data_IF_102341669090
#
_entry.id   IF_102341669090
#
_cell.length_a   1.000
_cell.length_b   1.000
_cell.length_c   1.000
_cell.angle_alpha   90.00
_cell.angle_beta   90.00
_cell.angle_gamma   90.00
#
_symmetry.space_group_name_H-M   'P 1'
#
loop_
_entity.id
_entity.type
_entity.pdbx_description
1 polymer ?
#
# COMPACT_ATOMS: atom_id res chain seq x y z
N UNK A 1 34.65 5.54 -1.49
CA UNK A 1 33.78 4.45 -1.66
C UNK A 1 32.79 4.58 -0.72
N UNK A 2 31.63 5.20 -0.68
CA UNK A 2 30.69 4.80 0.23
C UNK A 2 29.30 4.70 -0.18
N UNK A 3 28.90 3.94 -1.34
CA UNK A 3 27.34 3.97 -1.95
C UNK A 3 26.50 3.81 -0.78
N UNK A 4 26.26 4.57 -0.03
CA UNK A 4 24.98 4.67 1.01
C UNK A 4 23.43 4.26 -0.51
N UNK A 5 23.53 3.19 -0.03
CA UNK A 5 21.87 2.76 -0.71
C UNK A 5 21.04 3.49 -0.23
N UNK A 6 20.70 5.13 -0.35
CA UNK A 6 19.09 5.82 -0.16
C UNK A 6 18.33 4.90 -0.74
N UNK A 7 17.43 3.76 -0.21
CA UNK A 7 16.02 4.00 -0.75
C UNK A 7 15.21 4.84 -1.18
N UNK A 8 15.30 5.37 -1.95
CA UNK A 8 14.78 6.90 -2.38
C UNK A 8 13.52 6.81 -2.30
N UNK A 9 12.78 7.57 -1.32
CA UNK A 9 11.01 7.35 -1.02
C UNK A 9 10.12 7.32 -2.21
N UNK A 10 10.97 7.48 -3.78
CA UNK A 10 10.27 7.05 -4.76
C UNK A 10 10.58 5.62 -5.71
N UNK A 11 11.34 4.71 -5.10
CA UNK A 11 11.81 3.34 -5.56
C UNK A 11 10.38 2.34 -4.75
N UNK A 12 9.26 2.24 -5.69
CA UNK A 12 8.44 1.00 -5.95
C UNK A 12 8.71 -0.05 -6.77
N UNK A 13 9.24 -1.17 -6.08
CA UNK A 13 9.22 -2.34 -7.35
C UNK A 13 8.24 -2.65 -7.87
N UNK A 14 8.71 -2.44 -9.32
CA UNK A 14 7.95 -3.07 -10.46
C UNK A 14 6.71 -3.96 -10.32
N UNK A 15 5.64 -4.52 -11.33
CA UNK A 15 4.83 -5.48 -10.97
C UNK A 15 6.00 -6.89 -11.11
N UNK A 16 5.97 -8.02 -10.38
CA UNK A 16 6.09 -9.45 -10.16
C UNK A 16 7.79 -9.26 -9.83
N UNK A 17 8.16 -8.27 -9.78
CA UNK A 17 9.84 -7.99 -8.98
C UNK A 17 10.29 -8.33 -7.87
N UNK A 18 9.14 -8.70 -7.00
CA UNK A 18 8.76 -9.14 -5.64
C UNK A 18 7.88 -10.90 -5.35
N UNK A 19 8.09 -10.62 -6.64
CA UNK A 19 7.22 -12.25 -6.74
C UNK A 19 7.19 -13.72 -5.92
N UNK A 20 8.21 -13.36 -5.34
CA UNK A 20 9.08 -15.23 -4.33
C UNK A 20 9.04 -14.37 -3.42
N UNK A 21 9.05 -13.07 -3.02
CA UNK A 21 8.47 -12.73 -1.55
C UNK A 21 7.28 -13.71 -1.19
N UNK A 22 7.35 -14.38 0.09
CA UNK A 22 5.70 -14.21 0.82
C UNK A 22 5.04 -13.24 0.77
N UNK A 23 3.75 -12.76 0.64
CA UNK A 23 2.90 -11.44 0.74
C UNK A 23 2.75 -10.94 2.08
N UNK A 24 2.88 -12.05 3.43
CA UNK A 24 2.83 -11.71 4.94
C UNK A 24 4.23 -10.61 4.89
N UNK A 25 5.44 -10.97 3.83
CA UNK A 25 6.79 -10.46 4.24
C UNK A 25 6.54 -9.17 3.20
N UNK A 26 5.77 -9.05 2.18
CA UNK A 26 6.35 -8.23 1.12
C UNK A 26 6.25 -6.10 2.08
N UNK A 27 7.00 -5.48 1.41
CA UNK A 27 7.05 -4.35 1.71
C UNK A 27 5.86 -3.10 1.04
N UNK A 28 5.36 -2.61 1.74
CA UNK A 28 4.35 -1.52 1.47
C UNK A 28 4.54 -0.71 1.57
N UNK A 29 5.09 0.02 0.49
CA UNK A 29 5.57 1.21 0.08
C UNK A 29 4.60 2.52 -0.13
N UNK A 30 3.20 1.93 -0.36
CA UNK A 30 2.48 3.09 -0.35
C UNK A 30 0.89 2.79 0.62
N UNK A 31 0.43 3.69 1.24
CA UNK A 31 -0.97 3.50 1.78
C UNK A 31 -1.57 4.84 0.99
N UNK A 32 -2.73 4.28 0.37
CA UNK A 32 -3.78 4.51 -0.02
C UNK A 32 -5.10 4.74 0.80
N UNK A 33 -6.09 5.39 0.92
CA UNK A 33 -7.47 5.51 1.45
C UNK A 33 -8.66 6.39 1.12
N UNK A 34 -9.16 6.07 1.30
CA UNK A 34 -11.25 6.95 1.81
C UNK A 34 -11.37 7.02 2.86
N UNK A 35 -10.86 7.82 3.86
CA UNK A 35 -10.71 7.67 5.19
C UNK A 35 -12.49 7.70 5.73
N UNK A 36 -13.39 8.56 5.11
CA UNK A 36 -14.46 8.90 5.45
C UNK A 36 -15.63 7.08 5.30
N UNK A 37 -15.16 6.27 4.40
CA UNK A 37 -15.51 5.23 4.61
C UNK A 37 -14.76 4.14 4.93
N UNK A 38 -13.31 4.13 5.14
CA UNK A 38 -12.89 3.09 6.14
C UNK A 38 -12.00 2.41 4.84
N UNK A 39 -11.94 2.88 3.76
CA UNK A 39 -11.63 1.92 3.04
C UNK A 39 -9.88 2.02 2.54
N UNK A 40 -8.94 1.15 2.47
CA UNK A 40 -7.52 1.43 2.32
C UNK A 40 -6.53 0.25 1.17
N UNK A 41 -6.29 0.63 0.47
CA UNK A 41 -5.43 -0.22 -0.12
C UNK A 41 -3.71 0.34 0.15
N UNK A 42 -3.07 -0.85 -0.09
CA UNK A 42 -1.59 -1.49 1.21
C UNK A 42 -0.46 -1.51 -0.45
N UNK A 43 -0.12 -0.98 -1.03
CA UNK A 43 0.78 -0.73 -2.19
C UNK A 43 2.23 -1.41 -1.93
N UNK A 44 2.30 -2.58 -2.85
CA UNK A 44 3.83 -3.86 -2.71
C UNK A 44 4.56 -3.43 -4.38
N UNK A 45 3.49 -2.80 -5.11
CA UNK A 45 4.64 -3.13 -6.53
C UNK A 45 3.52 -2.11 -7.68
N UNK A 46 4.55 -1.41 -8.65
CA UNK A 46 4.12 -0.21 -9.07
C UNK A 46 4.88 -0.42 -10.17
N UNK A 47 3.73 -0.41 -11.39
CA UNK A 47 3.90 -0.32 -12.91
C UNK A 47 3.43 1.15 -12.93
N UNK A 48 4.37 2.48 -12.61
CA UNK A 48 4.73 3.77 -13.02
C UNK A 48 3.93 3.87 -14.41
N UNK A 49 4.24 2.67 -15.60
CA UNK A 49 4.24 3.11 -16.78
C UNK A 49 2.73 3.02 -17.14
N UNK A 50 2.30 1.94 -16.64
CA UNK A 50 0.83 1.60 -17.18
C UNK A 50 -0.42 1.45 -15.98
N UNK A 51 -0.08 2.90 -15.06
CA UNK A 51 -0.55 3.46 -13.94
C UNK A 51 -1.13 2.01 -12.79
N UNK A 52 -0.91 0.70 -13.17
CA UNK A 52 -1.38 -0.40 -12.20
C UNK A 52 -0.15 -0.82 -11.23
N UNK A 53 -1.04 -1.02 -9.75
CA UNK A 53 -0.76 -0.85 -8.82
C UNK A 53 -1.00 -2.60 -8.17
N UNK A 54 0.10 -3.52 -7.50
CA UNK A 54 -0.18 -4.75 -6.84
C UNK A 54 -0.06 -4.42 -5.11
N UNK A 55 -1.34 -4.65 -4.51
CA UNK A 55 -1.63 -4.03 -3.18
C UNK A 55 -2.64 -4.99 -2.76
N UNK A 56 -2.60 -4.91 -1.12
CA UNK A 56 -3.66 -5.85 -0.55
C UNK A 56 -4.84 -4.30 -0.27
N UNK A 57 -5.97 -5.06 -0.67
CA UNK A 57 -7.12 -3.78 -0.58
C UNK A 57 -7.76 -5.09 0.48
N UNK A 58 -8.56 -3.61 1.74
CA UNK A 58 -9.97 -4.18 2.63
C UNK A 58 -10.54 -2.28 2.09
N UNK A 59 -12.06 -3.04 1.50
CA UNK A 59 -12.78 -2.37 1.61
C UNK A 59 -14.16 -2.07 2.79
N UNK A 60 -13.64 -1.67 3.89
CA UNK A 60 -14.17 -1.97 5.10
C UNK A 60 -14.59 -3.31 5.32
N UNK A 61 -14.37 -4.41 4.74
CA UNK A 61 -14.89 -5.58 5.27
C UNK A 61 -13.15 -6.55 5.44
N UNK A 62 -12.91 -7.13 6.57
CA UNK A 62 -11.86 -7.58 7.12
C UNK A 62 -11.92 -9.21 6.30
N UNK A 63 -13.26 -9.66 5.82
CA UNK A 63 -13.60 -10.60 5.62
C UNK A 63 -13.02 -11.04 4.03
N UNK A 64 -13.51 -10.29 3.27
CA UNK A 64 -13.09 -9.86 1.52
C UNK A 64 -12.29 -9.15 1.54
N UNK A 65 -10.94 -9.21 2.57
CA UNK A 65 -9.65 -8.05 2.41
C UNK A 65 -8.25 -8.90 1.46
N UNK A 66 -7.99 -8.49 0.37
CA UNK A 66 -7.70 -9.58 -0.22
C UNK A 66 -6.27 -9.19 -1.35
N UNK A 67 -5.57 -9.51 -1.73
CA UNK A 67 -4.23 -9.22 -2.08
C UNK A 67 -4.51 -9.38 -4.22
N UNK A 68 -4.09 -8.10 -4.83
CA UNK A 68 -4.96 -7.50 -6.06
C UNK A 68 -4.38 -6.62 -6.92
N UNK A 69 -4.70 -6.89 -8.09
CA UNK A 69 -4.50 -5.17 -9.08
C UNK A 69 -5.22 -4.33 -9.05
N UNK A 70 -4.95 -3.25 -9.24
CA UNK A 70 -6.13 -1.90 -8.86
C UNK A 70 -5.27 -0.80 -10.06
N UNK A 71 -5.97 -0.43 -10.35
CA UNK A 71 -5.46 1.33 -11.31
C UNK A 71 -5.00 2.05 -10.74
N UNK A 72 -3.87 2.58 -10.35
CA UNK A 72 -3.75 3.97 -9.22
C UNK A 72 -4.29 5.34 -9.91
N UNK A 73 -5.36 5.32 -11.37
CA UNK A 73 -6.31 6.39 -11.56
C UNK A 73 -7.54 6.12 -11.06
N UNK A 74 -7.93 4.47 -10.91
CA UNK A 74 -9.50 4.14 -10.47
C UNK A 74 -9.48 4.27 -8.80
N UNK A 75 -8.39 4.02 -7.96
CA UNK A 75 -8.14 4.87 -6.95
C UNK A 75 -8.63 6.18 -6.53
N UNK A 76 -7.86 7.34 -7.59
CA UNK A 76 -7.86 8.37 -7.70
C UNK A 76 -9.53 8.98 -7.53
N UNK A 77 -9.97 8.49 -8.53
CA UNK A 77 -10.92 8.83 -9.22
C UNK A 77 -12.64 8.37 -8.61
N UNK A 78 -11.80 6.87 -7.78
CA UNK A 78 -12.91 6.66 -6.56
C UNK A 78 -12.97 7.39 -5.27
N UNK A 79 -11.65 8.74 -5.43
CA UNK A 79 -11.64 9.73 -4.05
C UNK A 79 -10.75 9.01 -3.49
N UNK A 80 -10.19 7.81 -3.41
CA UNK A 80 -8.50 7.47 -2.60
C UNK A 80 -7.33 8.56 -2.57
N UNK A 81 -7.13 9.08 -0.91
CA UNK A 81 -5.83 9.65 -1.10
C UNK A 81 -4.34 9.49 -0.78
N UNK A 82 -3.40 9.43 -1.16
CA UNK A 82 -2.31 8.54 -1.11
C UNK A 82 -1.56 9.65 0.59
N UNK A 83 -1.46 8.76 1.14
CA UNK A 83 -0.80 9.36 2.92
C UNK A 83 0.62 9.38 1.87
N UNK A 84 1.25 11.14 2.38
CA UNK A 84 2.64 11.27 2.26
C UNK A 84 3.15 10.82 3.30
N UNK A 85 2.58 10.39 4.44
CA UNK A 85 3.55 10.35 6.03
C UNK A 85 4.15 8.69 6.14
N UNK A 86 3.02 8.04 5.14
CA UNK A 86 3.65 6.69 5.00
C UNK A 86 5.17 6.22 4.86
N UNK A 87 5.91 5.47 5.48
CA UNK A 87 6.93 4.99 5.27
C UNK A 87 6.94 3.59 4.92
N UNK A 88 7.79 3.29 3.80
CA UNK A 88 7.83 1.79 3.73
C UNK A 88 8.09 0.96 5.02
N UNK A 89 7.33 -0.13 4.63
CA UNK A 89 7.01 -1.13 6.21
C UNK A 89 6.60 -2.53 5.51
N UNK A 90 6.85 -3.68 6.37
CA UNK A 90 6.57 -5.08 5.92
C UNK A 90 4.91 -5.05 6.12
N UNK A 91 4.68 -5.69 5.60
CA UNK A 91 2.76 -5.85 5.15
C UNK A 91 2.09 -6.05 6.82
N UNK A 92 3.12 -6.71 7.64
CA UNK A 92 2.40 -7.50 8.96
C UNK A 92 2.36 -6.18 9.78
N UNK A 93 3.56 -5.33 10.22
CA UNK A 93 3.77 -4.00 10.06
C UNK A 93 2.52 -2.92 9.67
N UNK A 94 2.03 -2.67 8.60
CA UNK A 94 1.35 -2.30 7.90
C UNK A 94 -0.08 -2.22 8.53
N UNK A 95 -0.77 -3.83 8.31
CA UNK A 95 -1.76 -3.75 9.20
C UNK A 95 -2.33 -3.11 10.62
N UNK A 96 -1.03 -3.41 11.22
CA UNK A 96 -1.01 -2.95 12.50
C UNK A 96 -0.80 -1.53 13.18
N UNK A 97 -0.35 -0.62 12.18
CA UNK A 97 -0.70 0.52 11.65
C UNK A 97 -2.09 1.48 11.72
N UNK A 98 -2.44 0.77 10.29
CA UNK A 98 -3.79 1.34 10.15
C UNK A 98 -4.98 0.79 10.97
N UNK A 99 -4.44 -0.52 11.62
CA UNK A 99 -5.50 -0.94 12.89
C UNK A 99 -5.27 0.18 14.13
N UNK A 100 -4.53 0.45 14.33
CA UNK A 100 -4.24 1.68 15.23
C UNK A 100 -4.77 2.94 14.98
N UNK A 101 -4.61 3.14 13.48
CA UNK A 101 -5.15 4.59 13.18
C UNK A 101 -6.49 4.24 13.15
N UNK A 102 -7.21 3.31 12.68
CA UNK A 102 -8.19 3.10 12.38
C UNK A 102 -8.93 3.17 13.66
N UNK A 103 -8.61 2.97 14.63
CA UNK A 103 -9.30 2.52 16.11
C UNK A 103 -9.08 3.87 16.92
N UNK A 104 -8.15 4.93 16.73
CA UNK A 104 -7.79 6.58 17.43
C UNK A 104 -9.39 7.24 16.61
N UNK A 105 -9.59 6.92 15.23
CA UNK A 105 -10.78 7.75 14.45
C UNK A 105 -11.52 7.13 14.83
N UNK A 106 -12.65 6.48 15.66
CA UNK A 106 -13.87 5.33 15.91
C UNK A 106 -13.72 6.29 17.58
N UNK A 107 -12.69 6.90 18.29
CA UNK A 107 -12.76 7.65 19.84
C UNK A 107 -13.08 9.36 19.24
#
# INVERSE_FOLDING_TARGET
MTSGDWITEDYVPKIYETENIPLEKKIIYQKWDIERIGFYWLIAELDKKNDLAFGYANLNDEQNAEWGYISVKELINNGAERDRKWKPVEFREALKIVKEYRKRLNH
#
